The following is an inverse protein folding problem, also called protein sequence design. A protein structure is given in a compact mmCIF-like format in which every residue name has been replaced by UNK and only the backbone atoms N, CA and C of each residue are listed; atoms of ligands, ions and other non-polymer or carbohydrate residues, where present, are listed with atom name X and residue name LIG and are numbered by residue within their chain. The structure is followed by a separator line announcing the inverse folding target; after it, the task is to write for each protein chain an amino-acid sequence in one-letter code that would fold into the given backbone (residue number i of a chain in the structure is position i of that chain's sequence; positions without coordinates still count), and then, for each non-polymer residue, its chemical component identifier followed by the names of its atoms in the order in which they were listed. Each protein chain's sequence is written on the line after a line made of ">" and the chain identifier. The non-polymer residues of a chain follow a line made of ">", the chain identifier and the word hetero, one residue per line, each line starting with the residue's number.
data_IF_605415468561
#
_entry.id   IF_605415468561
#
_cell.length_a   1.000
_cell.length_b   1.000
_cell.length_c   1.000
_cell.angle_alpha   90.00
_cell.angle_beta   90.00
_cell.angle_gamma   90.00
#
_symmetry.space_group_name_H-M   'P 1'
#
loop_
_entity.id
_entity.type
_entity.pdbx_description
1 polymer ?
#
# COMPACT_ATOMS: atom_id res chain seq x y z
N UNK A 1 15.09 -3.85 -10.11
CA UNK A 1 15.49 -5.12 -9.27
C UNK A 1 14.64 -5.41 -8.48
N UNK A 2 14.82 -6.88 -8.21
CA UNK A 2 13.86 -7.46 -7.47
C UNK A 2 14.17 -7.32 -5.53
N UNK A 3 13.71 -6.94 -4.80
CA UNK A 3 13.93 -6.98 -3.22
C UNK A 3 14.43 -8.25 -2.84
N UNK A 4 15.82 -7.93 -2.39
CA UNK A 4 16.45 -9.14 -1.87
C UNK A 4 15.54 -10.33 -1.01
N UNK A 5 15.16 -11.65 -1.42
CA UNK A 5 14.68 -12.31 -1.05
C UNK A 5 14.44 -12.75 1.01
N UNK A 6 15.58 -12.26 1.16
CA UNK A 6 16.54 -12.45 2.06
C UNK A 6 15.74 -11.24 3.02
N UNK A 7 15.54 -9.84 2.58
CA UNK A 7 15.05 -8.83 3.33
C UNK A 7 13.71 -8.87 3.52
N UNK A 8 13.07 -9.19 2.92
CA UNK A 8 11.78 -10.04 3.27
C UNK A 8 11.55 -10.70 4.06
N UNK A 9 11.95 -11.89 3.95
CA UNK A 9 12.06 -13.39 4.88
C UNK A 9 12.10 -12.62 6.39
N UNK A 10 13.47 -11.51 6.47
CA UNK A 10 13.72 -11.25 7.98
C UNK A 10 12.54 -9.82 8.06
N UNK A 11 11.94 -9.54 7.47
CA UNK A 11 10.75 -8.38 7.88
C UNK A 11 9.77 -9.51 7.93
N UNK A 12 9.36 -10.60 7.69
CA UNK A 12 8.24 -11.33 7.75
C UNK A 12 8.05 -12.16 9.10
N UNK A 13 9.56 -12.35 9.59
CA UNK A 13 9.82 -13.43 10.76
C UNK A 13 9.48 -12.10 11.81
N UNK A 14 10.12 -11.00 11.75
CA UNK A 14 10.15 -9.72 12.76
C UNK A 14 8.80 -9.57 12.88
N UNK A 15 7.79 -9.24 11.37
CA UNK A 15 6.03 -9.35 11.25
C UNK A 15 5.74 -10.12 12.66
N UNK A 16 6.14 -11.65 12.40
CA UNK A 16 5.43 -12.55 12.95
C UNK A 16 5.67 -12.09 14.63
N UNK A 17 6.76 -12.25 14.82
CA UNK A 17 6.96 -11.76 16.69
C UNK A 17 6.80 -10.54 17.01
N UNK A 18 6.32 -9.59 16.29
CA UNK A 18 5.85 -8.84 17.09
C UNK A 18 4.23 -8.50 16.87
N UNK A 19 2.94 -9.53 16.29
CA UNK A 19 1.98 -9.56 16.32
C UNK A 19 1.54 -10.94 17.01
N UNK A 20 2.35 -11.82 17.12
CA UNK A 20 2.11 -12.69 17.57
C UNK A 20 2.29 -13.33 18.73
N UNK A 21 3.25 -12.25 19.45
CA UNK A 21 3.85 -12.45 21.04
C UNK A 21 2.39 -12.58 21.95
N UNK A 22 1.84 -11.93 21.78
CA UNK A 22 0.39 -11.48 22.94
C UNK A 22 -0.89 -12.19 22.21
N UNK A 23 -0.29 -12.87 20.58
CA UNK A 23 -2.32 -12.94 20.53
C UNK A 23 -1.94 -14.49 19.85
N UNK A 24 -2.84 -15.43 20.21
CA UNK A 24 -2.78 -16.72 19.22
C UNK A 24 -3.03 -16.58 17.95
N UNK A 25 -2.91 -17.62 17.20
CA UNK A 25 -2.84 -17.75 15.97
C UNK A 25 -4.19 -17.98 15.30
N UNK A 26 -5.41 -18.38 16.16
CA UNK A 26 -6.66 -18.33 16.21
C UNK A 26 -7.31 -17.10 16.28
N UNK A 27 -6.60 -16.34 16.96
CA UNK A 27 -7.35 -14.89 16.98
C UNK A 27 -7.35 -14.18 15.82
N UNK A 28 -5.94 -13.90 15.31
CA UNK A 28 -5.49 -13.54 14.12
C UNK A 28 -6.78 -14.10 12.32
N UNK A 29 -6.72 -15.27 12.90
CA UNK A 29 -7.47 -16.21 11.69
C UNK A 29 -9.03 -15.41 12.12
N UNK A 30 -9.52 -15.78 13.10
CA UNK A 30 -10.99 -14.41 13.25
C UNK A 30 -10.92 -13.47 13.20
N UNK A 31 -9.87 -13.02 13.08
CA UNK A 31 -10.07 -11.19 12.84
C UNK A 31 -9.90 -11.35 11.01
N UNK A 32 -8.88 -11.67 10.62
CA UNK A 32 -8.47 -11.66 9.50
C UNK A 32 -10.18 -12.67 8.07
N UNK A 33 -10.99 -13.30 8.98
CA UNK A 33 -12.30 -13.68 8.85
C UNK A 33 -13.17 -12.23 8.05
N UNK A 34 -13.30 -11.73 9.93
CA UNK A 34 -14.13 -10.61 9.81
C UNK A 34 -13.58 -9.36 9.02
N UNK A 35 -12.45 -9.50 8.75
CA UNK A 35 -11.82 -8.33 7.78
C UNK A 35 -11.95 -8.53 6.46
N UNK A 36 -11.94 -9.99 6.12
CA UNK A 36 -12.74 -10.12 4.80
C UNK A 36 -13.71 -9.82 4.19
N UNK A 37 -14.66 -10.33 5.44
CA UNK A 37 -15.89 -10.46 4.90
C UNK A 37 -16.47 -8.77 5.23
N UNK A 38 -15.69 -7.92 5.76
CA UNK A 38 -16.32 -6.83 6.00
C UNK A 38 -15.86 -5.80 4.31
N UNK A 39 -14.02 -6.22 4.15
CA UNK A 39 -13.90 -5.51 2.49
C UNK A 39 -14.85 -5.87 1.54
N UNK A 40 -15.59 -7.23 1.41
CA UNK A 40 -16.51 -7.71 0.86
C UNK A 40 -17.79 -6.98 0.34
N UNK A 41 -18.37 -6.59 2.02
CA UNK A 41 -19.54 -6.42 2.04
C UNK A 41 -20.04 -4.95 2.33
N UNK A 42 -18.53 -4.35 2.83
CA UNK A 42 -18.96 -2.66 3.57
C UNK A 42 -17.89 -1.84 2.47
N UNK A 43 -17.76 -2.12 1.60
CA UNK A 43 -17.19 -0.89 0.75
C UNK A 43 -17.15 0.36 0.96
N UNK A 44 -18.72 1.05 0.94
CA UNK A 44 -19.25 1.95 0.73
C UNK A 44 -18.98 3.05 2.04
N UNK A 45 -18.11 3.10 2.91
CA UNK A 45 -18.03 4.17 4.33
C UNK A 45 -16.70 4.46 4.83
N UNK A 46 -16.01 5.73 4.62
CA UNK A 46 -15.04 5.88 5.58
C UNK A 46 -14.53 5.08 6.49
N UNK A 47 -16.12 5.29 7.28
CA UNK A 47 -16.59 4.88 8.88
C UNK A 47 -15.97 3.19 9.08
N UNK A 48 -16.01 2.71 8.23
CA UNK A 48 -15.97 1.39 8.08
C UNK A 48 -14.46 0.83 7.77
N UNK A 49 -13.27 1.65 8.16
CA UNK A 49 -12.03 1.79 8.11
C UNK A 49 -11.46 2.06 8.92
N UNK A 50 -11.83 3.12 9.35
CA UNK A 50 -11.14 2.76 11.29
C UNK A 50 -11.30 1.96 11.91
N UNK A 51 -13.30 0.91 11.95
CA UNK A 51 -13.49 -0.01 12.46
C UNK A 51 -12.32 -1.55 11.95
N UNK A 52 -12.48 -1.17 10.69
CA UNK A 52 -11.22 -2.18 10.52
C UNK A 52 -10.18 -2.25 11.21
N UNK A 53 -9.57 -1.73 11.51
CA UNK A 53 -8.05 -1.72 12.91
C UNK A 53 -8.61 -1.50 14.23
N UNK A 54 -9.49 -1.50 14.17
CA UNK A 54 -10.38 -1.91 16.27
C UNK A 54 -9.79 -3.41 16.48
N UNK A 55 -8.96 -2.90 17.61
CA UNK A 55 -8.62 -3.83 18.54
C UNK A 55 -7.41 -5.00 17.54
N UNK A 56 -6.86 -5.50 18.63
CA UNK A 56 -4.87 -6.27 18.71
C UNK A 56 -5.63 -7.31 17.53
N UNK A 57 -6.17 -8.42 17.53
CA UNK A 57 -6.59 -9.37 16.45
C UNK A 57 -6.54 -8.58 15.12
N UNK A 58 -7.58 -7.60 14.71
CA UNK A 58 -7.52 -7.26 13.32
C UNK A 58 -6.61 -6.34 12.82
N UNK A 59 -5.89 -5.82 13.72
CA UNK A 59 -4.45 -5.31 13.22
C UNK A 59 -3.30 -5.76 12.72
N UNK A 60 -3.50 -7.30 13.81
CA UNK A 60 -2.53 -8.33 13.54
C UNK A 60 -2.67 -8.59 12.30
N UNK A 61 -4.26 -9.06 11.79
CA UNK A 61 -4.45 -10.07 10.62
C UNK A 61 -4.16 -9.04 9.60
N UNK A 62 -4.30 -7.64 9.61
CA UNK A 62 -4.19 -6.54 8.72
C UNK A 62 -2.64 -6.41 8.25
N UNK A 63 -1.57 -6.11 9.33
CA UNK A 63 0.01 -6.38 9.31
C UNK A 63 0.52 -7.93 8.80
N UNK A 64 -0.21 -9.31 9.56
CA UNK A 64 0.62 -10.28 8.96
C UNK A 64 0.06 -11.05 7.38
N UNK A 65 -1.35 -10.45 6.99
CA UNK A 65 -1.56 -10.76 5.77
C UNK A 65 -1.97 -9.91 4.56
N UNK A 66 -2.94 -8.61 4.74
CA UNK A 66 -2.44 -7.55 3.91
C UNK A 66 -1.27 -7.38 3.63
N UNK A 67 -0.23 -6.87 4.66
CA UNK A 67 1.05 -6.02 4.43
C UNK A 67 1.72 -6.97 3.26
N UNK A 68 1.73 -8.28 3.42
CA UNK A 68 2.77 -8.57 2.49
C UNK A 68 2.41 -8.70 0.94
N UNK A 69 0.69 -9.11 0.84
CA UNK A 69 0.75 -9.28 -0.55
C UNK A 69 0.46 -8.01 -1.12
N UNK A 70 0.05 -6.79 -0.53
CA UNK A 70 0.41 -5.80 -1.06
C UNK A 70 1.57 -5.16 -1.55
N UNK A 71 2.83 -5.68 -0.65
CA UNK A 71 3.85 -5.38 -0.71
C UNK A 71 4.67 -5.86 -2.12
N UNK A 72 3.84 -7.74 -1.75
CA UNK A 72 4.84 -8.09 -3.57
C UNK A 72 3.75 -8.06 -4.62
N UNK A 73 2.72 -7.17 -4.28
CA UNK A 73 1.60 -6.71 -5.76
C UNK A 73 2.28 -5.34 -6.20
N UNK A 74 2.90 -4.47 -5.17
CA UNK A 74 3.53 -3.01 -5.54
C UNK A 74 4.74 -3.23 -5.92
N UNK A 75 5.63 -4.29 -5.25
CA UNK A 75 6.90 -4.72 -6.25
C UNK A 75 6.23 -5.11 -7.53
N UNK A 76 5.80 -6.06 -7.88
CA UNK A 76 5.56 -6.22 -8.83
C UNK A 76 5.46 -5.28 -10.41
N UNK A 77 3.58 -4.84 -9.89
CA UNK A 77 3.43 -3.16 -10.75
C UNK A 77 4.37 -2.35 -10.77
N UNK A 78 5.40 -2.30 -10.13
CA UNK A 78 6.49 -1.08 -10.00
C UNK A 78 7.52 -2.11 -11.13
N UNK A 79 7.80 -3.07 -10.80
CA UNK A 79 8.61 -3.82 -11.76
C UNK A 79 8.14 -3.69 -12.81
N UNK A 80 6.85 -4.13 -13.45
CA UNK A 80 6.39 -4.66 -15.01
C UNK A 80 6.07 -2.98 -15.67
N UNK A 81 6.28 -1.87 -14.71
CA UNK A 81 6.33 -0.52 -14.90
C UNK A 81 7.17 -0.02 -15.43
N UNK A 82 8.58 -0.86 -14.94
CA UNK A 82 9.79 -0.11 -15.54
C UNK A 82 9.93 0.82 -14.35
N UNK A 83 9.60 0.93 -13.63
CA UNK A 83 9.53 2.15 -12.16
C UNK A 83 10.94 2.52 -12.20
N UNK A 84 11.88 3.32 -12.46
CA UNK A 84 13.03 3.37 -11.97
C UNK A 84 12.97 4.74 -10.48
N UNK A 85 13.12 4.28 -9.31
CA UNK A 85 13.35 5.31 -8.21
C UNK A 85 14.49 5.87 -8.03
N UNK A 86 15.24 7.16 -8.39
CA UNK A 86 16.26 7.95 -8.28
C UNK A 86 16.06 8.39 -7.36
N UNK A 87 17.72 9.16 -6.46
CA UNK A 87 17.54 9.90 -5.40
C UNK A 87 16.60 10.74 -4.75
N UNK A 88 16.36 10.97 -3.53
CA UNK A 88 15.21 11.53 -3.09
C UNK A 88 14.28 11.36 -2.04
N UNK A 89 13.34 12.08 -1.97
CA UNK A 89 11.78 11.05 -1.44
C UNK A 89 11.36 10.80 -1.79
N UNK A 90 10.71 9.33 -1.34
CA UNK A 90 9.46 8.46 -1.97
C UNK A 90 8.58 8.96 -0.96
N UNK A 91 7.56 9.78 -1.62
CA UNK A 91 5.72 9.98 -0.77
C UNK A 91 5.30 9.05 -0.42
N UNK A 92 4.90 8.01 0.12
CA UNK A 92 3.61 6.78 0.89
C UNK A 92 2.81 7.39 1.13
N UNK A 93 1.36 7.78 0.44
CA UNK A 93 0.17 8.48 0.82
C UNK A 93 -0.42 7.48 1.38
N UNK A 94 -1.60 7.67 2.57
CA UNK A 94 -2.01 7.00 3.23
C UNK A 94 -1.20 5.87 3.16
N UNK A 95 -0.43 5.76 3.81
CA UNK A 95 0.59 4.62 3.78
C UNK A 95 0.49 3.10 4.59
N UNK A 96 -0.75 3.27 5.21
CA UNK A 96 -0.77 1.73 6.22
C UNK A 96 0.07 1.48 6.88
N UNK A 97 0.61 0.09 7.00
CA UNK A 97 1.48 -0.20 7.49
C UNK A 97 3.16 -0.11 6.33
N UNK A 98 3.15 1.09 5.62
CA UNK A 98 4.20 1.45 5.04
C UNK A 98 4.88 0.32 3.76
N UNK A 99 4.03 -0.66 3.70
CA UNK A 99 4.59 -1.99 2.78
C UNK A 99 4.48 -1.16 1.15
N UNK A 100 3.85 -0.13 0.74
CA UNK A 100 3.60 0.13 -0.52
C UNK A 100 5.52 1.11 -0.57
N UNK A 101 5.72 1.95 -0.03
CA UNK A 101 6.37 2.99 0.35
C UNK A 101 7.86 2.03 0.18
N UNK A 102 7.37 0.81 0.79
CA UNK A 102 8.80 -0.03 1.39
C UNK A 102 9.18 -1.00 0.29
N UNK A 103 8.03 -1.06 -0.68
CA UNK A 103 8.63 -1.82 -2.00
C UNK A 103 9.07 -0.63 -2.43
N UNK A 104 8.62 0.04 -3.26
CA UNK A 104 9.12 1.01 -4.54
C UNK A 104 10.38 1.31 -3.51
N UNK A 105 10.90 1.79 -2.12
CA UNK A 105 12.08 2.53 -2.11
C UNK A 105 13.24 1.46 -1.60
N UNK A 106 12.65 0.25 -1.01
CA UNK A 106 13.87 -0.85 -1.10
C UNK A 106 14.43 -0.92 -2.64
N UNK A 107 13.70 -0.95 -3.98
CA UNK A 107 13.76 -1.50 -5.28
C UNK A 107 14.75 -0.40 -5.99
N UNK A 108 14.91 1.11 -5.02
CA UNK A 108 15.36 2.07 -5.92
C UNK A 108 17.19 1.78 -6.08
N UNK A 109 17.47 2.37 -6.82
CA UNK A 109 19.06 2.31 -7.74
C UNK A 109 20.14 3.17 -6.35
N UNK A 110 19.72 4.09 -6.04
CA UNK A 110 20.31 5.14 -5.49
C UNK A 110 19.33 5.29 -3.51
N UNK A 111 19.89 5.35 -2.62
CA UNK A 111 19.54 5.64 -1.68
C UNK A 111 18.41 6.63 -1.46
N UNK A 112 17.26 6.50 -0.69
CA UNK A 112 15.90 7.43 -1.23
C UNK A 112 15.27 7.08 0.75
N UNK A 113 15.20 8.26 1.27
CA UNK A 113 14.20 8.47 2.32
C UNK A 113 12.55 8.09 1.57
N UNK A 114 11.89 7.79 2.86
CA UNK A 114 10.48 7.50 2.75
C UNK A 114 9.60 8.34 3.76
N UNK A 115 8.58 9.05 3.34
CA UNK A 115 8.03 10.19 4.38
C UNK A 115 6.52 9.22 4.04
N UNK A 116 6.39 8.20 5.00
CA UNK A 116 4.60 7.84 4.79
C UNK A 116 3.74 9.10 5.59
N UNK A 117 2.86 9.10 4.72
CA UNK A 117 1.61 9.82 5.57
C UNK A 117 0.28 8.75 5.75
N UNK A 118 -0.44 9.15 6.97
CA UNK A 118 -1.55 8.42 7.24
C UNK A 118 -2.40 9.16 8.17
N UNK A 119 -3.58 8.72 8.48
CA UNK A 119 -4.38 9.34 9.18
C UNK A 119 -4.57 9.18 10.80
N UNK A 120 -4.22 7.34 10.88
CA UNK A 120 -4.28 6.49 11.82
C UNK A 120 -3.17 6.60 12.47
N UNK A 121 -2.90 6.88 13.86
CA UNK A 121 -1.40 6.45 14.63
C UNK A 121 -0.79 5.10 14.50
N UNK A 122 -1.87 3.91 14.34
CA UNK A 122 -1.29 2.62 14.97
C UNK A 122 -0.54 2.34 13.47
N UNK A 123 -1.23 2.97 12.17
CA UNK A 123 -0.63 2.72 11.01
C UNK A 123 1.00 3.12 10.74
N UNK A 124 0.95 4.52 11.28
CA UNK A 124 1.82 4.89 11.44
C UNK A 124 3.37 4.38 12.22
N UNK A 125 3.32 4.15 13.22
CA UNK A 125 3.78 2.97 13.94
C UNK A 125 4.55 1.84 13.13
N UNK A 126 3.64 1.03 12.49
CA UNK A 126 3.78 0.00 11.99
C UNK A 126 4.55 0.42 10.53
N UNK A 127 4.44 1.33 10.01
CA UNK A 127 5.34 2.23 8.75
C UNK A 127 6.71 2.54 9.27
N UNK A 128 6.48 3.22 10.44
CA UNK A 128 7.96 3.11 10.93
C UNK A 128 9.07 1.99 11.29
N UNK A 129 8.54 0.91 11.69
CA UNK A 129 8.72 -0.38 11.79
C UNK A 129 8.94 -1.24 10.44
N UNK A 130 7.83 -0.95 9.42
CA UNK A 130 8.31 -1.55 8.11
C UNK A 130 9.61 -0.87 7.70
N UNK A 131 9.47 0.35 7.00
CA UNK A 131 10.59 1.18 6.48
C UNK A 131 12.12 0.86 7.40
N UNK A 132 12.17 0.85 8.92
CA UNK A 132 12.92 0.06 9.44
C UNK A 132 13.77 -1.04 9.27
N UNK A 133 12.97 -2.08 8.84
CA UNK A 133 13.08 -3.66 9.04
C UNK A 133 13.80 -3.65 7.50
N UNK A 134 12.90 -2.54 6.59
CA UNK A 134 13.77 -2.73 4.43
C UNK A 134 15.39 -1.79 5.05
N UNK A 135 15.83 -1.16 6.19
CA UNK A 135 16.62 -0.01 5.99
C UNK A 135 16.47 0.98 5.75
N UNK A 136 15.46 1.20 5.50
CA UNK A 136 15.27 2.69 4.66
C UNK A 136 15.29 4.38 5.84
N UNK A 137 15.66 4.99 5.40
CA UNK A 137 15.81 6.27 6.18
C UNK A 137 13.87 6.41 5.57
N UNK A 138 13.36 7.31 6.50
CA UNK A 138 12.15 7.30 7.19
C UNK A 138 12.10 8.05 7.96
N UNK A 139 10.83 9.25 7.53
CA UNK A 139 9.94 9.87 8.52
C UNK A 139 8.36 9.53 8.30
N UNK A 140 7.65 9.41 9.12
CA UNK A 140 6.42 9.14 8.92
C UNK A 140 5.18 10.36 9.68
N UNK A 141 4.08 11.45 9.16
CA UNK A 141 3.52 12.55 9.42
C UNK A 141 1.85 11.81 9.85
N UNK A 142 1.27 12.07 10.88
CA UNK A 142 -0.21 12.03 11.07
C UNK A 142 -0.48 13.03 9.92
N UNK A 143 -1.01 12.64 8.68
CA UNK A 143 -1.94 13.78 7.85
C UNK A 143 -3.11 13.19 7.12
N UNK A 144 -3.64 13.78 5.97
CA UNK A 144 -4.49 13.50 5.05
C UNK A 144 -3.65 13.89 3.76
N UNK A 145 -4.18 12.41 3.10
CA UNK A 145 -3.48 12.09 1.58
C UNK A 145 -3.73 13.66 0.60
N UNK A 146 -5.34 14.44 0.75
CA UNK A 146 -5.27 15.01 -0.56
C UNK A 146 -5.12 16.73 0.42
N UNK A 147 -4.06 16.82 1.31
CA UNK A 147 -3.73 18.09 1.96
C UNK A 147 -1.94 18.25 2.08
N UNK A 148 -1.49 16.93 1.59
CA UNK A 148 -0.05 16.85 1.68
C UNK A 148 0.64 17.63 1.22
N UNK A 149 1.53 18.13 1.60
CA UNK A 149 2.68 19.24 0.72
C UNK A 149 3.58 18.10 0.30
N UNK A 150 4.42 17.85 -0.81
CA UNK A 150 5.46 17.38 -1.21
C UNK A 150 6.47 17.78 -0.92
N UNK A 151 7.77 17.62 -0.31
CA UNK A 151 9.14 17.71 -0.50
C UNK A 151 9.32 18.03 -1.44
N UNK A 152 10.61 19.43 -1.93
CA UNK A 152 11.19 19.95 -2.69
C UNK A 152 12.05 18.67 -3.54
N UNK A 153 12.70 17.77 -2.89
CA UNK A 153 13.38 16.37 -3.65
C UNK A 153 12.38 15.52 -3.62
N UNK A 154 11.16 15.41 -3.85
CA UNK A 154 10.10 14.36 -4.27
C UNK A 154 10.49 13.66 -5.62
N UNK A 155 10.91 12.27 -5.50
CA UNK A 155 11.20 11.39 -6.15
C UNK A 155 10.55 10.60 -6.69
N UNK A 156 9.26 10.20 -6.14
CA UNK A 156 8.08 9.38 -6.81
C UNK A 156 7.19 9.54 -5.50
N UNK A 157 5.97 9.68 -6.01
CA UNK A 157 4.89 9.82 -4.75
C UNK A 157 3.96 8.09 -5.52
N UNK A 158 3.84 7.68 -4.00
CA UNK A 158 2.87 6.61 -4.28
C UNK A 158 1.46 6.20 -3.61
N UNK A 159 0.63 5.84 -3.60
CA UNK A 159 -0.69 5.95 -3.06
C UNK A 159 -1.35 4.61 -3.27
N UNK A 160 -1.64 3.64 -2.38
CA UNK A 160 -1.94 2.30 -2.65
C UNK A 160 -2.79 1.83 -1.74
N UNK A 161 -4.23 1.82 -2.52
CA UNK A 161 -5.25 1.08 -1.79
C UNK A 161 -6.13 2.75 -0.92
N UNK A 162 -5.66 3.75 -1.44
CA UNK A 162 -6.24 5.03 -0.83
C UNK A 162 -7.21 5.43 -1.60
N UNK A 163 -7.27 6.26 -2.83
CA UNK A 163 -7.84 6.69 -3.29
C UNK A 163 -9.05 6.61 -3.12
N UNK A 164 -9.81 5.12 -2.96
CA UNK A 164 -11.15 4.79 -2.94
C UNK A 164 -11.71 5.66 -1.58
N UNK A 165 -10.79 5.35 -0.60
CA UNK A 165 -11.13 5.67 1.18
C UNK A 165 -11.48 7.42 1.00
N UNK A 166 -11.04 8.21 -0.24
CA UNK A 166 -11.19 9.64 -0.30
C UNK A 166 -12.32 9.99 -0.19
N UNK A 167 -13.50 10.80 0.22
CA UNK A 167 -14.32 11.77 -0.36
C UNK A 167 -13.98 12.83 -1.53
N UNK A 168 -15.58 12.67 -2.79
CA UNK A 168 -15.28 13.06 -3.94
C UNK A 168 -14.47 14.83 -3.93
N UNK A 169 -14.80 15.55 -2.61
CA UNK A 169 -13.97 16.85 -2.44
C UNK A 169 -12.56 16.40 -2.88
N UNK A 170 -12.06 15.39 -1.60
CA UNK A 170 -10.74 15.44 -1.04
C UNK A 170 -10.11 14.77 -2.55
N UNK A 171 -10.93 14.15 -2.93
CA UNK A 171 -10.19 13.10 -4.02
C UNK A 171 -9.83 14.14 -5.05
N UNK A 172 -10.84 15.24 -5.46
CA UNK A 172 -10.62 16.01 -6.86
C UNK A 172 -9.20 16.83 -6.24
N UNK A 173 -9.47 17.19 -5.24
CA UNK A 173 -7.98 17.98 -4.56
C UNK A 173 -6.93 17.26 -4.97
N UNK A 174 -7.07 15.90 -4.34
CA UNK A 174 -4.95 15.10 -4.76
C UNK A 174 -5.17 14.84 -6.32
N UNK A 175 -6.14 14.72 -7.18
CA UNK A 175 -5.92 14.96 -8.72
C UNK A 175 -4.92 16.21 -9.00
N UNK A 176 -5.44 17.04 -8.79
CA UNK A 176 -5.19 18.78 -9.05
C UNK A 176 -4.13 18.37 -8.48
N UNK A 177 -3.58 18.46 -6.84
CA UNK A 177 -2.01 18.08 -6.58
C UNK A 177 -0.71 17.44 -7.47
N UNK A 178 -1.69 16.10 -7.75
CA UNK A 178 -0.53 15.32 -8.39
C UNK A 178 -0.54 15.46 -9.95
N UNK A 179 -1.46 16.20 -10.57
CA UNK A 179 -1.26 17.16 -11.48
C UNK A 179 -0.31 17.80 -11.41
N UNK A 180 -0.15 18.48 -10.56
CA UNK A 180 1.10 19.44 -10.51
C UNK A 180 2.67 19.22 -10.20
N UNK A 181 2.76 17.92 -9.76
CA UNK A 181 4.05 17.07 -9.11
C UNK A 181 4.88 16.77 -10.36
N UNK A 182 5.90 17.24 -10.61
CA UNK A 182 7.19 16.69 -11.29
C UNK A 182 7.78 15.29 -11.22
N UNK A 183 7.56 14.77 -10.05
CA UNK A 183 8.02 13.41 -9.83
C UNK A 183 6.31 12.83 -10.15
N UNK A 184 7.56 11.29 -10.83
CA UNK A 184 6.33 9.92 -11.17
C UNK A 184 5.31 10.05 -9.60
N UNK A 185 4.55 9.27 -10.66
CA UNK A 185 3.47 8.98 -9.89
C UNK A 185 2.36 7.57 -9.48
N UNK A 186 2.68 6.80 -8.92
CA UNK A 186 1.91 5.38 -9.16
C UNK A 186 0.63 5.40 -7.76
N UNK A 187 -0.25 5.26 -8.58
CA UNK A 187 -2.04 5.15 -7.74
C UNK A 187 -2.04 3.57 -8.22
N UNK A 188 -2.36 2.78 -7.15
CA UNK A 188 -2.72 1.13 -7.19
C UNK A 188 -4.10 1.37 -6.28
N UNK A 189 -5.25 0.81 -7.40
CA UNK A 189 -6.45 0.46 -6.23
C UNK A 189 -6.89 -1.20 -6.66
N UNK A 190 -7.91 -1.40 -6.10
CA UNK A 190 -8.75 -2.93 -6.29
C UNK A 190 -9.14 -2.94 -7.72
N UNK A 191 -9.02 -3.49 -8.64
CA UNK A 191 -9.53 -3.95 -10.32
C UNK A 191 -11.50 -3.91 -10.03
N UNK A 192 -11.83 -3.93 -8.73
CA UNK A 192 -12.96 -3.37 -8.86
C UNK A 192 -14.17 -2.19 -9.29
N UNK A 193 -14.40 -2.01 -10.59
CA UNK A 193 -14.94 -1.04 -10.88
C UNK A 193 -16.26 -0.12 -9.85
N UNK A 194 -17.05 -1.24 -9.39
CA UNK A 194 -17.91 -0.78 -8.15
C UNK A 194 -17.42 0.09 -7.03
N UNK A 195 -16.15 -0.20 -6.36
CA UNK A 195 -15.65 0.45 -5.62
C UNK A 195 -14.76 1.96 -5.80
N UNK A 196 -14.67 1.94 -7.51
CA UNK A 196 -13.44 2.87 -8.12
C UNK A 196 -14.75 3.42 -8.83
N UNK A 197 -15.53 4.30 -8.61
CA UNK A 197 -16.54 5.22 -9.97
C UNK A 197 -15.58 5.82 -10.67
N UNK A 198 -15.11 6.85 -9.76
CA UNK A 198 -13.94 7.81 -9.90
C UNK A 198 -12.38 7.39 -11.19
N UNK A 199 -12.61 5.71 -11.50
CA UNK A 199 -11.55 5.78 -12.53
C UNK A 199 -11.35 6.14 -13.43
N UNK A 200 -12.30 6.59 -14.20
CA UNK A 200 -12.17 6.47 -15.55
C UNK A 200 -11.78 8.04 -15.63
N UNK A 201 -12.22 8.89 -14.77
CA UNK A 201 -12.01 10.38 -15.32
C UNK A 201 -10.32 10.34 -15.14
N UNK A 202 -9.59 9.95 -13.50
CA UNK A 202 -8.89 10.17 -13.12
C UNK A 202 -7.54 9.47 -14.33
N UNK A 203 -7.98 7.81 -14.65
CA UNK A 203 -7.24 7.47 -16.32
C UNK A 203 -7.50 8.40 -17.56
N UNK A 204 -8.36 8.92 -17.90
CA UNK A 204 -8.16 9.97 -18.68
C UNK A 204 -7.55 11.29 -18.37
N UNK A 205 -7.76 11.68 -17.05
CA UNK A 205 -6.67 12.58 -16.51
C UNK A 205 -4.95 12.52 -16.62
N UNK A 206 -4.77 11.15 -16.52
CA UNK A 206 -3.42 10.51 -16.19
C UNK A 206 -2.91 10.55 -17.89
N UNK A 207 -3.17 10.10 -18.70
CA UNK A 207 -3.60 9.79 -20.34
C UNK A 207 -3.46 10.72 -20.84
N UNK A 208 -4.09 11.63 -20.65
CA UNK A 208 -3.45 12.94 -21.31
C UNK A 208 -2.40 13.49 -20.88
N UNK A 209 -1.71 13.34 -20.01
CA UNK A 209 -0.53 14.15 -19.53
C UNK A 209 1.21 12.87 -19.60
N UNK A 210 0.30 11.84 -20.59
CA UNK A 210 1.63 10.74 -21.12
C UNK A 210 1.81 9.53 -20.02
N UNK A 211 0.76 9.36 -19.47
CA UNK A 211 0.14 8.53 -17.96
C UNK A 211 -0.35 7.33 -18.97
N UNK A 212 -0.66 6.39 -18.00
CA UNK A 212 -0.90 5.12 -18.25
C UNK A 212 -1.88 4.49 -17.24
N UNK A 213 -2.81 3.43 -17.36
CA UNK A 213 -3.72 3.11 -16.58
C UNK A 213 -3.58 1.32 -17.25
N UNK A 214 -3.15 0.92 -16.52
CA UNK A 214 -3.56 -0.65 -16.50
C UNK A 214 -4.16 -1.62 -15.39
N UNK A 215 -4.30 -2.54 -15.91
CA UNK A 215 -4.81 -3.62 -15.00
C UNK A 215 -4.03 -5.01 -14.68
N UNK A 216 -3.85 -5.33 -13.98
CA UNK A 216 -2.48 -6.62 -13.25
C UNK A 216 -3.27 -7.54 -12.57
N UNK A 217 -3.21 -8.83 -13.11
CA UNK A 217 -3.39 -10.55 -12.85
C UNK A 217 -1.59 -10.95 -12.36
N UNK A 218 -1.12 -10.82 -10.62
CA UNK A 218 -0.29 -11.34 -10.20
C UNK A 218 0.12 -12.61 -10.25
N UNK A 219 0.55 -13.53 -10.52
CA UNK A 219 0.95 -14.55 -9.35
C UNK A 219 1.47 -14.82 -9.02
N UNK A 220 1.59 -14.66 -7.70
CA UNK A 220 2.84 -15.05 -6.72
C UNK A 220 2.18 -16.38 -5.82
N UNK A 221 3.88 -16.48 -5.28
CA UNK A 221 3.87 -17.68 -4.20
C UNK A 221 4.13 -16.94 -2.69
N UNK A 222 2.63 -17.25 -2.04
CA UNK A 222 2.56 -16.30 -0.72
C UNK A 222 3.32 -17.02 0.37
N UNK A 223 4.01 -15.80 1.19
CA UNK A 223 4.89 -16.46 1.87
C UNK A 223 4.32 -17.09 3.28
N UNK A 224 5.07 -17.60 4.24
CA UNK A 224 4.56 -18.95 4.76
C UNK A 224 3.77 -18.82 5.46
N UNK A 225 3.51 -17.33 6.48
CA UNK A 225 2.46 -16.71 6.82
C UNK A 225 1.33 -16.44 6.54
N UNK A 226 1.56 -15.50 5.50
CA UNK A 226 0.25 -15.91 4.54
C UNK A 226 -0.14 -16.58 4.34
N UNK A 227 0.09 -18.17 3.35
CA UNK A 227 -0.28 -19.30 3.72
C UNK A 227 -0.92 -19.89 4.43
N UNK A 228 -0.39 -19.73 5.62
CA UNK A 228 -1.31 -20.54 7.10
C UNK A 228 -2.23 -19.42 7.33
N UNK A 229 -3.04 -18.91 7.41
CA UNK A 229 -4.20 -17.64 7.68
C UNK A 229 -4.54 -17.76 6.62
N UNK A 230 -4.51 -17.37 5.31
CA UNK A 230 -5.40 -18.25 3.87
C UNK A 230 -5.93 -19.16 3.97
N UNK A 231 -4.75 -21.02 4.07
CA UNK A 231 -5.17 -22.23 4.58
C UNK A 231 -6.74 -21.93 5.80
N UNK A 232 -6.23 -21.45 6.61
CA UNK A 232 -7.17 -20.83 8.16
C UNK A 232 -8.36 -20.36 7.94
N UNK A 233 -8.73 -18.93 7.27
CA UNK A 233 -9.56 -18.24 7.01
C UNK A 233 -10.53 -18.85 5.44
N UNK A 234 -9.59 -19.91 4.34
CA UNK A 234 -10.62 -20.11 3.39
C UNK A 234 -9.90 -19.06 2.07
N UNK A 235 -9.59 -18.49 2.46
CA UNK A 235 -8.72 -17.51 1.17
C UNK A 235 -7.98 -18.53 0.25
N UNK A 236 -7.73 -17.10 -0.68
CA UNK A 236 -7.13 -17.76 -1.90
C UNK A 236 -6.03 -16.29 -2.92
N UNK A 237 -4.71 -16.42 -1.85
CA UNK A 237 -4.10 -14.75 -2.69
C UNK A 237 -3.07 -15.67 -3.62
N UNK A 238 -3.21 -16.72 -4.70
CA UNK A 238 -1.90 -16.82 -4.63
C UNK A 238 -2.13 -15.95 -6.52
N UNK A 239 -3.48 -15.59 -6.60
CA UNK A 239 -3.73 -14.57 -7.59
C UNK A 239 -3.91 -13.12 -7.01
N UNK A 240 -3.44 -12.29 -7.08
CA UNK A 240 -3.65 -10.94 -7.35
C UNK A 240 -4.02 -9.88 -8.26
N UNK A 241 -4.91 -9.31 -7.75
CA UNK A 241 -5.55 -8.50 -8.67
C UNK A 241 -5.65 -6.96 -8.26
N UNK A 242 -5.09 -6.18 -9.27
CA UNK A 242 -5.30 -4.59 -9.13
C UNK A 242 -5.54 -4.11 -10.30
N UNK A 243 -5.64 -2.82 -10.57
CA UNK A 243 -5.42 -1.99 -11.42
C UNK A 243 -4.54 -0.32 -11.16
N UNK A 244 -4.11 0.19 -11.45
CA UNK A 244 -2.57 1.11 -11.30
C UNK A 244 -2.33 2.84 -12.82
N UNK A 245 -2.52 3.40 -12.00
CA UNK A 245 -2.75 4.75 -13.21
C UNK A 245 -1.06 5.03 -12.44
N UNK A 246 -0.43 5.17 -13.82
CA UNK A 246 0.75 5.68 -13.90
C UNK A 246 1.07 6.97 -14.29
N UNK A 247 2.25 8.32 -14.11
CA UNK A 247 2.19 9.15 -14.58
C UNK A 247 3.86 9.22 -14.41
N UNK A 248 4.37 9.22 -15.75
CA UNK A 248 6.53 9.29 -15.29
C UNK A 248 6.60 10.57 -15.09
N UNK A 249 7.79 10.64 -14.90
CA UNK A 249 8.17 12.18 -14.26
C UNK A 249 8.71 12.81 -15.76
N UNK A 250 8.27 14.46 -15.24
CA UNK A 250 8.52 15.38 -16.36
C UNK A 250 9.82 16.04 -16.74
#
# INVERSE_FOLDING_TARGET
>A
MAVDSQKLAAFLQQLEQRHLADLQFSEVTRALRALSSAYVERRETALAQHKALDGAGKRAAFALYYGPIHFLLVQHIARELGLVVERGTVVDLGCGTGVAGAAVGSSAIEPVSVLGIDTHPWTLDEARFTYRAFGLRSDVRRGHAARTRFPADTSLVVAAFVVNELKDADRNALLTTLESVKAPVLIIEPISQRISPWWDAWAAAFQKRGGRADEWRARIDPPPIVKRLSKAAGLRPEVLTARSLFLPRR
#
